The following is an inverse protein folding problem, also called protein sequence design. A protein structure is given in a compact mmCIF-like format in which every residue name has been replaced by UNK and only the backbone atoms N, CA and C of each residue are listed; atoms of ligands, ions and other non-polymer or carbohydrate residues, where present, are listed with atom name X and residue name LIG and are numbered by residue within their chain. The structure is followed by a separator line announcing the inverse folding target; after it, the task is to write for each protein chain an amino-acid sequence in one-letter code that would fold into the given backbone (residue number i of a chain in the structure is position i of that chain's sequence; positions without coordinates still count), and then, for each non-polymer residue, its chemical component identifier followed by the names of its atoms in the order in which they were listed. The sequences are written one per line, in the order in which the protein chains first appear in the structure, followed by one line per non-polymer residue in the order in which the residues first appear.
data_IF_063808681660
#
_entry.id   IF_063808681660
#
_cell.length_a   1.000
_cell.length_b   1.000
_cell.length_c   1.000
_cell.angle_alpha   90.00
_cell.angle_beta   90.00
_cell.angle_gamma   90.00
#
_symmetry.space_group_name_H-M   'P 1'
#
loop_
_entity.id
_entity.type
_entity.pdbx_description
1 polymer ?
#
# COMPACT_ATOMS: atom_id res chain seq x y z
N UNK A 1 20.68 1.21 -12.37
CA UNK A 1 20.29 0.98 -11.36
C UNK A 1 18.90 0.22 -11.61
N UNK A 2 17.98 -0.74 -11.07
CA UNK A 2 17.09 -1.16 -11.94
C UNK A 2 15.39 -0.44 -10.55
N UNK A 3 14.34 -0.29 -10.32
CA UNK A 3 13.40 0.17 -9.57
C UNK A 3 12.06 -1.00 -10.51
N UNK A 4 11.44 -1.60 -9.45
CA UNK A 4 9.96 -1.61 -9.46
C UNK A 4 8.73 -1.18 -9.24
N UNK A 5 7.97 -1.11 -10.19
CA UNK A 5 6.44 -0.25 -10.00
C UNK A 5 5.53 -1.32 -9.72
N UNK A 6 5.77 -2.46 -9.97
CA UNK A 6 4.60 -3.65 -10.22
C UNK A 6 4.80 -4.71 -8.63
N UNK A 7 4.19 -4.75 -7.51
CA UNK A 7 4.15 -5.49 -6.76
C UNK A 7 4.59 -6.77 -6.41
N UNK A 8 4.24 -7.66 -7.75
CA UNK A 8 4.18 -8.90 -8.22
C UNK A 8 5.72 -9.24 -8.71
N UNK A 9 6.66 -8.45 -9.04
CA UNK A 9 8.21 -8.18 -9.05
C UNK A 9 8.71 -8.10 -7.96
N UNK A 10 8.10 -7.37 -7.17
CA UNK A 10 9.04 -7.29 -5.65
C UNK A 10 9.65 -8.49 -4.68
N UNK A 11 8.92 -9.59 -4.77
CA UNK A 11 9.30 -11.18 -4.08
C UNK A 11 10.61 -11.02 -4.78
N UNK A 12 9.99 -11.54 -5.90
CA UNK A 12 11.59 -11.60 -7.11
C UNK A 12 12.56 -11.13 -6.88
N UNK A 13 12.41 -9.97 -7.14
CA UNK A 13 13.68 -8.83 -7.12
C UNK A 13 14.26 -8.79 -6.13
N UNK A 14 13.51 -8.96 -4.60
CA UNK A 14 14.29 -9.03 -3.38
C UNK A 14 15.10 -10.28 -3.31
N UNK A 15 14.56 -11.38 -3.77
CA UNK A 15 15.54 -12.93 -3.54
C UNK A 15 16.41 -12.46 -4.44
N UNK A 16 16.46 -12.05 -5.71
CA UNK A 16 17.42 -12.24 -6.64
C UNK A 16 18.85 -10.63 -6.56
N UNK A 17 18.28 -9.97 -5.88
CA UNK A 17 19.02 -9.01 -5.33
C UNK A 17 20.38 -9.07 -5.49
N UNK A 18 20.96 -9.85 -4.98
CA UNK A 18 22.45 -10.13 -5.15
C UNK A 18 22.71 -10.34 -6.71
N UNK A 19 21.89 -11.51 -7.09
CA UNK A 19 22.78 -11.75 -8.62
C UNK A 19 22.33 -10.74 -9.38
N UNK A 20 21.66 -9.77 -9.21
CA UNK A 20 22.01 -8.18 -9.82
C UNK A 20 22.94 -7.61 -9.68
N UNK A 21 23.31 -7.58 -8.51
CA UNK A 21 24.14 -6.71 -8.33
C UNK A 21 25.87 -7.25 -8.56
N UNK A 22 26.17 -8.95 -8.49
CA UNK A 22 27.15 -9.07 -9.10
C UNK A 22 27.45 -8.88 -10.67
N UNK A 23 26.25 -8.38 -11.20
CA UNK A 23 26.52 -8.02 -12.51
C UNK A 23 26.57 -6.67 -12.85
N UNK A 24 26.80 -5.46 -11.69
CA UNK A 24 26.59 -4.34 -11.45
C UNK A 24 25.79 -3.53 -11.52
N UNK A 25 24.44 -4.16 -10.98
CA UNK A 25 23.31 -3.92 -11.41
C UNK A 25 22.72 -3.49 -9.71
N UNK A 26 22.51 -2.41 -9.45
CA UNK A 26 21.71 -1.39 -7.99
C UNK A 26 20.64 -1.77 -8.18
N UNK A 27 19.49 -2.53 -7.31
CA UNK A 27 18.15 -2.93 -7.25
C UNK A 27 17.47 -2.09 -6.06
N UNK A 28 17.14 -1.36 -6.48
CA UNK A 28 16.47 -0.46 -5.40
C UNK A 28 14.93 -0.96 -5.28
N UNK A 29 14.89 -2.26 -3.82
CA UNK A 29 13.91 -3.08 -3.47
C UNK A 29 14.63 -3.24 -1.84
N UNK A 30 13.47 -3.46 -1.18
CA UNK A 30 13.85 -3.61 -0.14
C UNK A 30 14.01 -4.83 0.59
N UNK A 31 14.43 -5.40 1.43
CA UNK A 31 14.79 -6.88 1.52
C UNK A 31 13.48 -7.77 1.86
N UNK A 32 13.71 -9.24 1.60
CA UNK A 32 12.26 -10.32 1.47
C UNK A 32 11.86 -10.09 2.36
N UNK A 33 12.32 -9.90 3.86
CA UNK A 33 11.22 -9.82 4.96
C UNK A 33 10.21 -8.58 4.92
N UNK A 34 10.87 -7.37 4.33
CA UNK A 34 9.66 -6.30 3.93
C UNK A 34 8.69 -6.21 3.45
N UNK A 35 8.98 -7.59 2.09
CA UNK A 35 8.11 -7.55 1.26
C UNK A 35 7.29 -8.22 1.72
N UNK A 36 7.77 -9.59 2.72
CA UNK A 36 6.57 -10.92 2.93
C UNK A 36 5.57 -10.20 3.82
N UNK A 37 5.89 -8.74 4.71
CA UNK A 37 4.75 -8.05 5.20
C UNK A 37 4.28 -7.37 4.82
N UNK A 38 4.53 -6.67 3.91
CA UNK A 38 3.71 -5.43 2.96
C UNK A 38 2.82 -6.12 1.71
N UNK A 39 3.29 -7.06 1.10
CA UNK A 39 2.55 -7.86 0.03
C UNK A 39 1.52 -8.81 0.43
N UNK A 40 1.42 -9.36 2.07
CA UNK A 40 0.39 -9.96 2.46
C UNK A 40 -0.58 -8.72 2.96
N UNK A 41 -1.58 -8.94 2.80
CA UNK A 41 -2.56 -7.68 3.14
C UNK A 41 -3.16 -8.57 4.51
N UNK A 42 -2.94 -9.40 5.37
CA UNK A 42 -3.19 -9.83 6.48
C UNK A 42 -1.94 -9.52 7.47
N UNK A 43 -1.11 -10.22 7.01
CA UNK A 43 0.71 -9.84 7.73
C UNK A 43 0.65 -8.42 7.98
N UNK A 44 -0.02 -7.89 6.89
CA UNK A 44 0.26 -5.99 7.16
C UNK A 44 -0.77 -6.04 8.07
N UNK A 45 -2.10 -6.01 7.86
CA UNK A 45 -2.70 -5.64 9.61
C UNK A 45 -1.88 -6.16 10.27
N UNK A 46 -1.80 -7.71 11.09
CA UNK A 46 -1.44 -8.13 11.98
C UNK A 46 0.16 -7.20 12.47
N UNK A 47 0.65 -6.55 11.59
CA UNK A 47 2.27 -6.07 11.66
C UNK A 47 1.77 -4.78 12.50
N UNK A 48 0.78 -3.85 11.74
CA UNK A 48 0.36 -2.56 11.90
C UNK A 48 -0.14 -2.72 13.30
N UNK A 49 -0.69 -3.32 13.91
CA UNK A 49 -1.52 -4.21 15.22
C UNK A 49 -0.25 -3.96 15.79
N UNK A 50 1.04 -4.76 15.41
CA UNK A 50 1.66 -4.94 16.89
C UNK A 50 2.65 -3.90 16.98
N UNK A 51 2.78 -2.53 16.36
CA UNK A 51 2.78 -1.18 16.16
C UNK A 51 2.15 -1.06 16.97
N UNK A 52 1.12 -0.90 17.58
CA UNK A 52 0.23 -0.35 18.80
C UNK A 52 -0.76 0.27 17.61
N UNK A 53 -0.78 0.25 16.30
CA UNK A 53 -1.59 1.32 15.40
C UNK A 53 -2.95 0.49 14.86
N UNK A 54 -3.93 1.38 14.38
CA UNK A 54 -5.04 0.01 14.16
C UNK A 54 -5.02 0.21 12.28
N UNK A 55 -5.05 -1.33 12.79
CA UNK A 55 -5.47 -1.64 10.80
C UNK A 55 -7.17 -2.28 10.95
N UNK A 56 -7.87 -2.43 9.54
CA UNK A 56 -9.10 -3.22 10.19
C UNK A 56 -9.31 -4.34 10.51
N UNK A 57 -10.43 -4.41 10.75
CA UNK A 57 -10.67 -6.35 11.11
C UNK A 57 -10.35 -6.51 10.26
N UNK A 58 -10.00 -8.11 10.60
CA UNK A 58 -9.15 -8.84 9.06
C UNK A 58 -9.18 -10.44 9.46
N UNK A 59 -10.22 -11.18 8.22
CA UNK A 59 -10.40 -12.34 8.39
C UNK A 59 -9.83 -13.30 7.15
N UNK A 60 -9.11 -14.39 7.17
CA UNK A 60 -8.47 -14.72 6.10
C UNK A 60 -9.43 -16.44 6.02
N UNK A 61 -10.12 -17.07 7.06
CA UNK A 61 -10.72 -17.75 7.64
C UNK A 61 -12.58 -17.75 7.47
N UNK A 62 -13.07 -18.42 6.23
CA UNK A 62 -14.75 -17.79 6.17
C UNK A 62 -15.55 -18.14 7.54
N UNK A 63 -15.22 -19.21 8.19
CA UNK A 63 -15.93 -19.87 9.51
C UNK A 63 -15.44 -18.69 10.75
N UNK A 64 -14.12 -18.08 10.68
CA UNK A 64 -13.82 -16.62 11.75
C UNK A 64 -14.57 -15.77 11.85
N UNK A 65 -15.14 -15.45 9.94
CA UNK A 65 -15.83 -14.58 10.17
C UNK A 65 -16.82 -14.38 10.08
N UNK A 66 -17.75 -15.25 10.21
CA UNK A 66 -19.07 -15.78 10.54
C UNK A 66 -19.25 -16.27 11.71
N UNK A 67 -18.53 -16.36 12.79
CA UNK A 67 -18.03 -16.67 14.23
C UNK A 67 -18.24 -14.72 14.77
N UNK A 68 -17.01 -13.97 14.55
CA UNK A 68 -17.57 -12.31 14.60
C UNK A 68 -18.46 -11.66 14.18
N UNK A 69 -19.01 -12.50 13.02
CA UNK A 69 -20.34 -11.72 12.44
C UNK A 69 -21.61 -11.91 13.90
N UNK A 70 -21.65 -13.14 14.21
CA UNK A 70 -22.67 -13.57 15.46
C UNK A 70 -22.29 -13.11 16.61
N UNK A 71 -21.12 -13.09 16.82
CA UNK A 71 -20.91 -12.65 18.23
C UNK A 71 -21.05 -10.52 18.36
N UNK A 72 -21.54 -9.98 17.16
CA UNK A 72 -21.69 -8.57 17.02
C UNK A 72 -20.12 -7.81 16.89
N UNK A 73 -18.51 -8.63 16.67
CA UNK A 73 -17.58 -8.22 16.83
C UNK A 73 -17.25 -7.26 15.61
N UNK A 74 -18.13 -7.91 14.32
CA UNK A 74 -18.28 -6.95 13.11
C UNK A 74 -19.48 -7.14 12.35
N UNK A 75 -19.83 -6.53 11.78
CA UNK A 75 -21.20 -5.75 10.78
C UNK A 75 -20.71 -5.83 9.47
N UNK A 76 -22.05 -6.30 8.54
CA UNK A 76 -22.35 -5.87 7.50
C UNK A 76 -22.31 -4.23 7.35
N UNK A 77 -21.87 -3.67 5.75
CA UNK A 77 -21.10 -4.50 5.21
C UNK A 77 -19.95 -4.47 5.34
N UNK A 78 -19.34 -5.47 4.73
CA UNK A 78 -17.88 -5.72 4.70
C UNK A 78 -17.08 -5.39 3.23
N UNK A 79 -15.98 -5.92 3.13
CA UNK A 79 -15.30 -5.83 2.23
C UNK A 79 -14.57 -7.16 2.30
N UNK A 80 -14.81 -7.94 0.74
CA UNK A 80 -13.82 -9.06 0.24
C UNK A 80 -12.99 -8.65 -1.31
N UNK A 81 -11.57 -9.29 -1.10
CA UNK A 81 -10.67 -9.18 -1.52
C UNK A 81 -9.55 -10.24 -2.09
N UNK A 82 -8.68 -10.63 -2.95
CA UNK A 82 -8.04 -11.61 -2.62
C UNK A 82 -6.74 -10.84 -1.69
N UNK A 83 -6.14 -11.80 -0.93
CA UNK A 83 -5.14 -11.47 0.15
C UNK A 83 -3.70 -11.04 -0.49
N UNK A 84 -3.64 -11.17 -2.02
CA UNK A 84 -2.58 -10.92 -2.46
C UNK A 84 -3.22 -9.89 -3.70
N UNK A 85 -2.12 -8.72 -4.53
CA UNK A 85 -2.10 -8.16 -5.10
C UNK A 85 -2.34 -6.61 -5.10
N UNK A 86 -2.64 -5.46 -6.21
CA UNK A 86 -2.78 -4.37 -5.98
C UNK A 86 -3.70 -4.02 -6.70
N UNK A 87 -4.36 -2.82 -7.00
CA UNK A 87 -5.32 -2.13 -8.11
C UNK A 87 -6.75 -1.93 -7.66
N UNK A 88 -7.13 -2.53 -6.81
CA UNK A 88 -8.42 -2.92 -6.19
C UNK A 88 -9.08 -4.54 -6.65
N UNK A 89 -8.48 -5.32 -7.67
CA UNK A 89 -8.34 -5.95 -8.36
C UNK A 89 -9.57 -6.70 -7.49
N UNK A 90 -10.80 -7.49 -7.70
CA UNK A 90 -11.35 -8.35 -6.97
C UNK A 90 -12.10 -8.29 -5.57
N UNK A 91 -11.77 -6.41 -5.51
CA UNK A 91 -12.70 -6.28 -4.21
C UNK A 91 -14.27 -5.61 -4.69
N UNK A 92 -14.92 -6.73 -3.37
CA UNK A 92 -16.42 -6.88 -3.44
C UNK A 92 -16.67 -6.03 -1.76
N UNK A 93 -17.91 -5.11 -2.09
CA UNK A 93 -18.26 -5.07 -1.02
C UNK A 93 -19.88 -5.41 -1.06
N UNK A 94 -19.70 -6.47 0.45
CA UNK A 94 -20.86 -7.60 0.69
C UNK A 94 -21.81 -6.59 1.79
N UNK A 95 -22.85 -7.36 1.42
CA UNK A 95 -24.00 -6.57 2.11
C UNK A 95 -24.73 -7.32 2.96
N UNK A 96 -24.46 -8.79 3.16
CA UNK A 96 -25.53 -9.64 3.85
C UNK A 96 -24.53 -11.09 3.91
N UNK A 97 -25.24 -11.70 4.40
CA UNK A 97 -24.83 -13.20 4.26
C UNK A 97 -24.55 -13.93 3.25
N UNK A 98 -25.61 -13.95 2.85
CA UNK A 98 -26.30 -14.70 1.28
C UNK A 98 -25.14 -14.22 0.06
N UNK A 99 -24.67 -12.92 0.21
CA UNK A 99 -23.87 -12.21 -0.96
C UNK A 99 -22.77 -12.73 -0.28
N UNK A 100 -22.04 -12.81 1.42
CA UNK A 100 -20.31 -13.45 2.03
C UNK A 100 -20.15 -14.31 1.01
N UNK A 101 -21.78 -15.55 1.30
CA UNK A 101 -21.24 -17.06 0.66
C UNK A 101 -21.31 -17.21 -0.41
N UNK A 102 -21.92 -16.11 -1.30
CA UNK A 102 -22.19 -16.37 -2.63
C UNK A 102 -20.67 -15.97 -3.81
N UNK A 103 -20.05 -14.76 -3.14
CA UNK A 103 -18.91 -14.20 -3.49
C UNK A 103 -17.64 -14.76 -2.98
N UNK A 104 -17.27 -15.42 -1.89
CA UNK A 104 -16.53 -16.02 -1.36
C UNK A 104 -16.23 -17.13 -2.53
N UNK A 105 -16.99 -18.40 -2.70
CA UNK A 105 -16.82 -19.15 -3.88
C UNK A 105 -16.35 -18.49 -4.89
N UNK A 106 -17.76 -17.74 -5.77
CA UNK A 106 -16.90 -16.95 -7.37
C UNK A 106 -15.74 -16.70 -6.79
N UNK A 107 -14.99 -15.49 -6.23
CA UNK A 107 -13.37 -15.05 -5.76
C UNK A 107 -12.46 -16.39 -5.57
N UNK A 108 -13.10 -17.37 -4.94
CA UNK A 108 -12.35 -18.05 -4.63
C UNK A 108 -11.89 -19.20 -6.29
N UNK A 109 -13.14 -18.92 -7.06
CA UNK A 109 -12.57 -20.08 -8.45
C UNK A 109 -12.01 -18.93 -9.08
N UNK A 110 -12.31 -17.60 -9.21
CA UNK A 110 -11.45 -16.87 -10.32
C UNK A 110 -10.00 -16.45 -10.08
N UNK A 111 -9.62 -16.67 -8.31
CA UNK A 111 -8.25 -16.57 -7.80
C UNK A 111 -7.41 -18.13 -8.23
N UNK A 112 -8.36 -18.89 -8.16
CA UNK A 112 -7.40 -20.29 -8.49
C UNK A 112 -6.95 -20.04 -10.25
N UNK A 113 -7.52 -19.40 -10.90
CA UNK A 113 -7.11 -19.20 -12.49
C UNK A 113 -6.48 -18.54 -12.80
N UNK A 114 -5.89 -17.56 -11.36
CA UNK A 114 -4.94 -16.44 -12.00
C UNK A 114 -3.32 -17.14 -11.44
N UNK A 115 -2.55 -15.75 -11.25
CA UNK A 115 -1.17 -16.29 -11.01
C UNK A 115 -1.09 -15.91 -9.51
N UNK A 116 -2.09 -15.49 -8.52
CA UNK A 116 -2.47 -15.18 -7.77
C UNK A 116 -2.38 -16.82 -6.95
N UNK A 117 -3.14 -17.68 -7.34
CA UNK A 117 -2.77 -18.75 -7.29
C UNK A 117 -1.50 -19.30 -6.66
N UNK A 118 -0.44 -19.20 -7.72
CA UNK A 118 1.12 -19.41 -7.25
C UNK A 118 1.79 -18.99 -5.97
N UNK A 119 1.06 -17.49 -5.05
CA UNK A 119 1.45 -17.01 -3.88
C UNK A 119 1.52 -17.59 -3.37
N UNK A 120 0.05 -17.95 -2.99
CA UNK A 120 -0.84 -18.47 -1.73
C UNK A 120 -0.01 -19.46 -0.45
N UNK A 121 -0.34 -19.16 0.62
CA UNK A 121 -0.13 -20.48 1.14
C UNK A 121 -1.56 -21.08 1.57
N UNK A 122 -1.47 -22.63 1.31
CA UNK A 122 -2.81 -23.25 1.64
C UNK A 122 -4.25 -22.75 0.77
N UNK A 123 -4.90 -22.82 1.72
CA UNK A 123 -6.66 -22.23 0.99
C UNK A 123 -6.43 -20.64 1.21
N UNK A 124 -5.92 -19.99 1.64
CA UNK A 124 -6.27 -18.73 2.32
C UNK A 124 -5.75 -17.54 1.38
N UNK A 125 -6.63 -17.78 0.37
CA UNK A 125 -6.87 -16.58 -0.64
C UNK A 125 -7.26 -15.48 -0.74
N UNK A 126 -8.68 -15.25 0.08
CA UNK A 126 -9.47 -14.62 0.40
C UNK A 126 -8.67 -13.91 1.42
N UNK A 127 -9.22 -12.22 1.78
CA UNK A 127 -8.97 -11.20 2.92
C UNK A 127 -10.86 -11.07 3.13
N UNK A 128 -11.50 -11.07 3.93
CA UNK A 128 -12.66 -10.39 4.58
C UNK A 128 -12.36 -9.28 5.40
N UNK A 129 -12.45 -7.99 5.22
CA UNK A 129 -12.45 -7.31 6.30
C UNK A 129 -13.48 -5.99 6.53
N UNK A 130 -13.96 -5.50 7.65
CA UNK A 130 -14.32 -4.22 7.92
C UNK A 130 -14.84 -3.64 6.95
N UNK A 131 -15.62 -2.71 6.82
CA UNK A 131 -15.59 -1.44 5.38
C UNK A 131 -16.00 -0.16 6.29
N UNK A 132 -14.41 0.27 6.01
CA UNK A 132 -14.20 1.42 6.80
C UNK A 132 -15.16 2.29 5.91
N UNK A 133 -15.62 3.62 6.78
CA UNK A 133 -15.97 4.77 6.00
C UNK A 133 -15.42 6.00 6.45
N UNK A 134 -15.13 6.92 5.65
CA UNK A 134 -14.19 8.74 6.09
C UNK A 134 -13.52 8.44 4.88
N UNK A 135 -12.61 9.50 5.32
CA UNK A 135 -11.43 10.23 4.13
C UNK A 135 -10.11 9.57 3.96
N UNK A 136 -10.24 8.99 3.03
CA UNK A 136 -8.61 8.51 2.54
C UNK A 136 -7.60 9.72 2.13
N UNK A 137 -6.71 8.50 2.81
CA UNK A 137 -5.10 9.22 2.63
C UNK A 137 -4.12 8.40 1.92
N UNK A 138 -3.62 8.81 1.11
CA UNK A 138 -2.00 8.04 0.48
C UNK A 138 -1.10 9.05 1.41
N UNK A 139 0.09 8.03 1.55
CA UNK A 139 1.57 9.06 1.88
C UNK A 139 2.21 7.88 1.66
N UNK A 140 3.69 9.09 1.13
CA UNK A 140 4.34 8.22 0.58
C UNK A 140 5.42 8.46 1.91
N UNK A 141 6.13 7.27 2.51
CA UNK A 141 7.41 7.14 3.23
C UNK A 141 8.19 6.85 3.16
N UNK A 142 8.90 7.74 2.50
CA UNK A 142 10.31 7.86 2.59
C UNK A 142 11.83 7.19 3.36
N UNK A 143 12.50 6.58 2.64
CA UNK A 143 13.20 6.40 3.82
C UNK A 143 14.36 5.85 2.84
N UNK A 144 16.01 6.27 3.61
CA UNK A 144 17.46 6.33 2.27
C UNK A 144 17.33 4.61 2.39
N UNK A 145 18.52 4.68 1.34
CA UNK A 145 18.66 3.53 0.84
C UNK A 145 19.60 1.61 2.23
N UNK A 146 19.41 2.91 3.41
CA UNK A 146 20.04 2.11 4.86
C UNK A 146 18.16 2.07 5.79
N UNK A 147 17.38 2.09 4.93
CA UNK A 147 16.14 1.88 5.94
C UNK A 147 16.02 3.08 6.73
N UNK A 148 16.39 4.26 6.97
CA UNK A 148 16.34 5.40 7.64
C UNK A 148 15.28 6.24 7.30
N UNK A 149 14.10 6.55 8.20
CA UNK A 149 13.44 7.36 7.24
C UNK A 149 13.84 8.81 7.44
N UNK A 150 13.29 9.52 6.16
CA UNK A 150 14.05 11.06 5.58
C UNK A 150 12.82 11.82 5.60
N UNK A 151 11.78 10.98 5.63
CA UNK A 151 10.52 11.79 5.25
C UNK A 151 9.04 11.28 4.97
N UNK A 152 7.60 11.51 5.02
CA UNK A 152 6.71 11.47 4.89
C UNK A 152 6.19 12.51 4.29
N UNK A 153 5.10 11.97 2.63
CA UNK A 153 4.54 13.34 2.21
C UNK A 153 3.25 12.72 2.60
N UNK A 154 1.78 13.20 2.80
CA UNK A 154 0.46 13.45 3.13
C UNK A 154 -0.15 13.71 2.17
N UNK A 155 -1.26 13.02 1.37
CA UNK A 155 -2.43 13.50 0.86
C UNK A 155 -3.14 12.97 0.65
N UNK A 156 -4.17 13.72 0.95
CA UNK A 156 -5.87 13.28 0.55
C UNK A 156 -6.52 12.88 -0.53
N UNK A 157 -6.62 11.84 -0.89
CA UNK A 157 -7.47 11.09 -1.86
C UNK A 157 -8.47 12.21 -1.97
N UNK A 158 -8.95 12.88 -3.20
CA UNK A 158 -10.37 13.86 -3.30
C UNK A 158 -11.12 13.02 -4.30
N UNK A 159 -10.96 12.02 -5.21
CA UNK A 159 -11.26 11.50 -6.38
C UNK A 159 -10.61 10.33 -7.43
N UNK A 160 -10.83 9.19 -7.01
CA UNK A 160 -10.51 7.68 -7.46
C UNK A 160 -11.25 7.35 -9.11
N UNK A 161 -10.17 7.01 -9.59
CA UNK A 161 -10.28 5.86 -10.90
C UNK A 161 -9.39 4.58 -11.28
N UNK A 162 -10.28 4.08 -11.27
CA UNK A 162 -9.89 2.86 -12.12
C UNK A 162 -8.80 2.27 -11.28
N UNK A 163 -9.24 2.50 -9.40
CA UNK A 163 -8.08 1.84 -8.29
C UNK A 163 -6.84 2.93 -7.93
N UNK A 164 -6.91 4.07 -9.21
CA UNK A 164 -5.87 4.83 -9.04
C UNK A 164 -6.58 6.17 -8.71
N UNK A 165 -5.58 6.94 -7.25
CA UNK A 165 -6.00 8.13 -7.34
C UNK A 165 -5.79 9.46 -8.27
N UNK A 166 -6.92 9.65 -8.74
CA UNK A 166 -7.34 10.75 -9.81
C UNK A 166 -6.98 12.14 -9.66
N UNK A 167 -7.56 12.50 -8.12
CA UNK A 167 -7.46 13.93 -7.72
C UNK A 167 -6.98 14.09 -6.05
N UNK A 168 -6.04 14.54 -5.63
CA UNK A 168 -5.25 14.43 -4.34
C UNK A 168 -5.23 15.99 -4.22
N UNK A 169 -5.22 16.50 -2.85
CA UNK A 169 -4.50 17.71 -2.47
C UNK A 169 -3.53 16.62 -1.01
N UNK A 170 -2.00 17.90 -1.16
CA UNK A 170 -1.14 17.92 -0.39
C UNK A 170 -1.80 18.15 1.60
N UNK A 171 -1.59 17.56 2.44
CA UNK A 171 -1.81 18.23 3.63
C UNK A 171 -0.73 18.47 4.38
N UNK A 172 -0.93 19.36 5.15
CA UNK A 172 -0.26 19.23 6.97
C UNK A 172 -1.19 18.31 7.88
N UNK A 173 -1.07 16.85 8.40
CA UNK A 173 -1.57 16.27 9.02
C UNK A 173 -0.76 15.68 9.97
N UNK A 174 -0.16 16.21 11.17
CA UNK A 174 0.92 15.80 11.93
C UNK A 174 -0.04 14.01 12.34
N UNK A 175 -0.53 14.30 12.92
CA UNK A 175 -1.14 12.58 13.26
C UNK A 175 -0.79 11.82 12.04
N UNK A 176 -1.01 12.19 11.13
CA UNK A 176 -1.24 11.25 10.34
C UNK A 176 0.75 10.95 9.48
N UNK A 177 1.33 12.13 9.67
CA UNK A 177 2.50 12.07 9.57
C UNK A 177 3.33 10.81 10.51
N UNK A 178 2.82 11.58 11.67
CA UNK A 178 3.24 10.38 12.75
C UNK A 178 2.95 9.07 13.12
N UNK A 179 2.14 8.83 11.98
CA UNK A 179 2.27 7.00 11.75
C UNK A 179 2.93 6.78 10.79
N UNK A 180 2.79 7.23 9.67
CA UNK A 180 4.02 7.11 8.63
C UNK A 180 5.13 7.17 9.00
N UNK A 181 5.78 7.73 10.03
CA UNK A 181 6.81 7.92 10.40
C UNK A 181 7.30 6.56 11.44
N UNK A 182 6.18 6.35 12.20
CA UNK A 182 6.40 4.92 12.62
C UNK A 182 6.63 3.87 12.07
N UNK A 183 5.85 4.10 11.13
CA UNK A 183 5.74 2.41 10.00
C UNK A 183 7.47 2.57 9.70
N UNK A 184 7.71 4.08 8.53
CA UNK A 184 9.26 4.09 8.30
C UNK A 184 9.91 3.61 9.23
N UNK A 185 10.08 3.90 10.79
CA UNK A 185 11.64 3.60 11.57
C UNK A 185 11.09 2.24 11.90
N UNK A 186 9.95 1.33 11.57
CA UNK A 186 10.24 0.44 12.05
C UNK A 186 10.29 -0.91 11.03
N UNK A 187 9.74 -0.58 9.83
CA UNK A 187 9.55 -1.22 9.29
C UNK A 187 10.85 -2.52 7.95
N UNK A 188 11.57 -1.30 7.87
CA UNK A 188 12.99 -1.23 7.69
C UNK A 188 12.91 -1.06 5.95
N UNK A 189 11.84 -0.73 5.32
CA UNK A 189 11.92 -0.51 3.68
C UNK A 189 12.87 0.23 3.33
N UNK A 190 12.89 0.55 2.14
CA UNK A 190 14.30 1.52 1.33
C UNK A 190 13.50 2.17 0.15
N UNK A 191 13.70 3.59 0.23
CA UNK A 191 13.19 4.21 -1.18
C UNK A 191 11.29 4.66 -0.95
N UNK A 192 10.69 4.35 -1.46
CA UNK A 192 9.12 4.79 -1.63
C UNK A 192 8.46 3.48 -0.90
N UNK A 193 7.55 4.15 0.28
CA UNK A 193 6.56 2.72 0.61
C UNK A 193 5.47 3.79 0.50
N UNK A 194 4.29 3.57 -0.26
CA UNK A 194 2.94 3.74 -0.40
C UNK A 194 2.14 3.32 0.72
N UNK A 195 1.75 4.18 1.34
CA UNK A 195 0.81 3.71 2.78
C UNK A 195 -0.84 4.08 2.47
N UNK A 196 -1.92 3.16 2.24
CA UNK A 196 -3.21 4.30 2.49
C UNK A 196 -3.79 4.19 3.62
N UNK A 197 -4.46 5.01 3.71
CA UNK A 197 -5.00 5.48 5.27
C UNK A 197 -6.82 6.00 5.53
N UNK A 198 -7.33 5.19 5.88
CA UNK A 198 -8.94 5.75 6.04
C UNK A 198 -9.13 6.63 7.55
N UNK A 199 -9.62 7.70 7.46
CA UNK A 199 -9.88 7.94 9.07
C UNK A 199 -11.27 7.69 9.31
N UNK A 200 -11.55 7.12 10.19
CA UNK A 200 -12.91 6.84 10.45
C UNK A 200 -13.70 8.03 11.00
N UNK A 201 -14.87 7.95 10.85
CA UNK A 201 -16.14 8.58 11.57
C UNK A 201 -15.84 9.55 13.21
N UNK A 202 -15.22 8.46 13.77
CA UNK A 202 -14.82 8.68 15.19
C UNK A 202 -13.55 9.87 15.16
N UNK A 203 -12.95 9.81 13.92
CA UNK A 203 -11.79 10.72 13.82
C UNK A 203 -10.50 9.53 13.84
N UNK A 204 -10.59 8.72 14.20
CA UNK A 204 -9.03 7.95 13.92
C UNK A 204 -8.78 6.92 12.68
N UNK A 205 -7.65 7.46 13.01
CA UNK A 205 -6.94 6.67 11.78
C UNK A 205 -6.87 5.36 11.39
N UNK A 206 -6.72 4.84 10.33
CA UNK A 206 -6.52 3.16 10.28
C UNK A 206 -5.89 2.59 9.13
N UNK A 207 -4.85 2.24 9.03
CA UNK A 207 -3.90 2.07 7.91
C UNK A 207 -3.99 0.56 7.15
N UNK A 208 -4.38 0.83 5.90
CA UNK A 208 -5.16 0.11 5.22
C UNK A 208 -4.29 -1.15 4.66
N UNK A 209 -3.06 -0.57 4.05
CA UNK A 209 -2.21 -1.35 3.13
C UNK A 209 -0.55 -0.37 3.11
N UNK A 210 0.02 -1.58 2.87
CA UNK A 210 1.48 -0.92 2.45
C UNK A 210 2.13 -1.55 1.30
N UNK A 211 2.72 -0.58 0.37
CA UNK A 211 3.29 -0.95 -0.80
C UNK A 211 4.43 -0.37 -0.86
N UNK A 212 5.78 -1.41 -0.87
CA UNK A 212 6.75 -0.97 -0.77
C UNK A 212 7.40 -0.50 -2.31
N UNK A 213 7.31 0.69 -2.54
CA UNK A 213 7.30 0.83 -4.42
C UNK A 213 6.70 2.41 -4.02
N UNK A 214 7.41 3.10 -5.14
CA UNK A 214 5.96 3.99 -5.82
C UNK A 214 4.54 3.51 -6.25
N UNK A 215 3.92 4.84 -5.68
CA UNK A 215 2.27 4.41 -5.88
C UNK A 215 1.77 5.05 -7.39
N UNK A 216 0.97 4.96 -7.35
CA UNK A 216 0.25 5.44 -8.54
C UNK A 216 -0.09 7.33 -7.90
N UNK A 217 -0.59 7.37 -6.40
CA UNK A 217 -0.36 8.78 -5.55
C UNK A 217 1.07 9.51 -5.72
N UNK A 218 2.18 9.04 -6.19
CA UNK A 218 3.55 9.54 -5.59
C UNK A 218 3.82 10.90 -7.10
N UNK A 219 3.13 10.67 -7.92
CA UNK A 219 3.16 12.32 -9.07
C UNK A 219 2.61 12.99 -8.26
N UNK A 220 1.61 13.40 -7.13
CA UNK A 220 0.93 14.46 -6.05
C UNK A 220 2.29 14.94 -5.70
N UNK A 221 2.99 14.21 -5.06
CA UNK A 221 3.96 14.60 -3.87
C UNK A 221 4.67 14.93 -4.99
N UNK A 222 5.75 14.83 -5.80
CA UNK A 222 6.28 15.17 -6.95
C UNK A 222 6.24 16.39 -6.98
N UNK A 223 4.71 16.89 -7.79
CA UNK A 223 4.41 17.84 -7.88
C UNK A 223 4.41 18.56 -6.96
N UNK A 224 4.77 18.30 -5.93
CA UNK A 224 4.09 19.45 -4.62
C UNK A 224 5.82 19.67 -3.86
N UNK A 225 6.75 19.18 -4.61
CA UNK A 225 8.31 19.13 -4.53
C UNK A 225 8.77 18.35 -3.91
N UNK A 226 8.29 17.28 -3.98
CA UNK A 226 9.27 16.11 -3.38
C UNK A 226 10.01 15.08 -4.35
N UNK A 227 11.17 15.17 -4.42
CA UNK A 227 11.79 14.52 -5.46
C UNK A 227 12.82 13.65 -4.79
N UNK A 228 11.78 12.37 -4.89
CA UNK A 228 12.72 11.29 -3.82
C UNK A 228 13.31 10.56 -5.22
N UNK A 229 12.78 10.45 -6.84
CA UNK A 229 13.84 9.39 -7.15
C UNK A 229 15.46 9.82 -7.50
N UNK A 230 14.98 11.71 -7.71
CA UNK A 230 16.35 12.01 -8.09
C UNK A 230 17.57 12.05 -6.48
N UNK A 231 16.45 12.32 -5.34
CA UNK A 231 17.20 11.47 -4.15
C UNK A 231 17.93 9.88 -3.45
N UNK A 232 17.02 9.03 -4.48
CA UNK A 232 17.30 7.78 -4.76
C UNK A 232 18.99 8.10 -5.37
N UNK A 233 18.93 8.44 -7.01
CA UNK A 233 19.96 8.10 -7.28
C UNK A 233 21.46 8.71 -6.83
N UNK A 234 21.10 10.12 -6.19
CA UNK A 234 22.31 10.51 -5.48
C UNK A 234 23.14 9.94 -4.24
N UNK A 235 21.99 9.02 -3.46
CA UNK A 235 22.46 8.33 -2.70
C UNK A 235 23.30 6.79 -3.49
N UNK A 236 22.62 6.48 -4.52
CA UNK A 236 23.35 5.35 -5.02
C UNK A 236 25.01 5.88 -6.05
N UNK A 237 25.44 7.17 -5.79
CA UNK A 237 26.00 7.59 -6.24
C UNK A 237 27.07 8.04 -5.27
N UNK A 238 26.92 8.22 -3.89
CA UNK A 238 26.97 8.62 -2.69
C UNK A 238 27.43 10.12 -2.75
N UNK A 239 25.96 10.93 -2.70
CA UNK A 239 26.16 11.94 -2.65
C UNK A 239 25.17 12.32 -1.81
N UNK A 240 25.57 13.62 -1.25
CA UNK A 240 24.67 13.84 -0.47
C UNK A 240 23.50 15.02 -1.01
N UNK A 241 22.61 14.73 -0.03
CA UNK A 241 20.78 14.61 -0.62
C UNK A 241 20.24 16.05 0.38
N UNK A 242 19.91 16.99 -0.56
CA UNK A 242 19.15 18.06 0.40
C UNK A 242 17.83 18.04 1.09
N UNK A 243 18.29 17.50 2.30
CA UNK A 243 16.01 17.10 3.19
C UNK A 243 15.34 18.02 2.64
N UNK A 244 15.76 19.48 2.17
CA UNK A 244 14.35 19.70 1.66
C UNK A 244 13.95 19.51 0.07
N UNK A 245 14.43 18.55 -0.24
CA UNK A 245 13.94 17.72 -1.66
C UNK A 245 12.95 16.81 -1.43
N UNK A 246 12.87 16.61 0.07
CA UNK A 246 11.95 15.49 1.02
C UNK A 246 10.79 16.18 1.12
N UNK A 247 10.38 17.56 0.70
CA UNK A 247 9.70 18.04 2.16
C UNK A 247 8.63 18.57 1.03
N UNK A 248 7.28 18.15 1.25
CA UNK A 248 6.33 18.66 0.24
C UNK A 248 5.73 19.87 0.46
N UNK A 249 5.26 20.77 -0.65
CA UNK A 249 4.37 21.84 -0.14
C UNK A 249 2.96 21.68 0.27
N UNK A 250 2.32 21.92 1.21
CA UNK A 250 1.08 21.37 1.59
C UNK A 250 0.04 22.79 1.34
N UNK A 251 -1.02 22.11 0.50
CA UNK A 251 -2.75 22.80 0.06
C UNK A 251 -2.28 23.10 -1.27
N UNK A 252 -1.37 22.31 -1.92
CA UNK A 252 -1.14 21.59 -3.34
C UNK A 252 -2.39 20.86 -3.71
N UNK A 253 -3.16 20.83 -4.82
CA UNK A 253 -4.38 20.34 -5.51
C UNK A 253 -4.15 19.89 -6.77
N UNK A 254 -3.88 18.67 -7.35
CA UNK A 254 -3.89 18.10 -8.39
C UNK A 254 -4.54 17.20 -8.90
N UNK A 255 -5.00 17.52 -10.47
CA UNK A 255 -6.13 16.82 -11.09
C UNK A 255 -5.13 15.73 -12.34
N UNK A 256 -4.83 13.82 -12.60
CA UNK A 256 -4.35 13.43 -13.40
C UNK A 256 -5.12 13.52 -15.07
N UNK A 257 -4.60 14.02 -15.75
CA UNK A 257 -5.21 14.37 -16.84
C UNK A 257 -4.74 13.46 -18.19
N UNK A 258 -5.73 12.60 -18.87
CA UNK A 258 -5.24 12.23 -20.10
C UNK A 258 -4.87 12.92 -21.52
N UNK A 259 -3.93 12.66 -22.37
CA UNK A 259 -3.70 12.93 -23.60
C UNK A 259 -3.73 12.11 -24.57
N UNK A 260 -4.63 12.96 -25.63
CA UNK A 260 -4.57 11.79 -26.99
C UNK A 260 -3.25 12.34 -27.86
N UNK A 261 -2.92 11.27 -28.04
CA UNK A 261 -1.38 11.38 -28.79
C UNK A 261 -1.41 10.76 -30.26
N UNK A 262 -1.53 11.12 -31.33
CA UNK A 262 -1.21 10.66 -32.45
C UNK A 262 -0.19 9.68 -32.91
N UNK A 263 -0.79 8.54 -33.24
CA UNK A 263 0.34 7.68 -33.62
C UNK A 263 0.56 7.08 -35.10
N UNK A 264 1.63 7.94 -35.44
CA UNK A 264 2.17 7.54 -36.42
C UNK A 264 2.64 5.84 -37.07
#
# INVERSE_FOLDING_TARGET
ALFSLNDLELPILAENKARFEAIGVKVVVSDPKVIDIAFDKYKTAQWIESLGLTAPKTYVCLEDCKKALASGEITFPLFMKPRWGSGSIGLESIADMEELNIYYNLLMKKIKRTILATVSVGDEYIMIQEKLTGSEFGLDVMNDLNGKNVGVSVKQKLAMRSGETDKAITRNLPKVREIGRKIGENLGHIGNLDVDIMQKANGDYCVLELNPRFGGGFPFSYEAGVNLPLAIIKWLKGEEVDPQMLVPECGRMFSKNDYLMEIK
#
